data_IF_195676520090
#
_entry.id   IF_195676520090
#
_cell.length_a   1.000
_cell.length_b   1.000
_cell.length_c   1.000
_cell.angle_alpha   90.00
_cell.angle_beta   90.00
_cell.angle_gamma   90.00
#
_symmetry.space_group_name_H-M   'P 1'
#
loop_
_entity.id
_entity.type
_entity.pdbx_description
1 polymer ?
#
# COMPACT_ATOMS: atom_id res chain seq x y z
N UNK A 1 -26.11 -3.32 -6.69
CA UNK A 1 -25.39 -2.47 -5.94
C UNK A 1 -24.19 -2.59 -6.73
N UNK A 2 -23.73 -1.82 -7.51
CA UNK A 2 -22.00 -2.32 -8.06
C UNK A 2 -21.17 -2.68 -7.12
N UNK A 3 -20.23 -4.05 -7.39
CA UNK A 3 -19.25 -4.56 -6.45
C UNK A 3 -18.46 -3.40 -5.93
N UNK A 4 -18.41 -2.83 -4.66
CA UNK A 4 -17.46 -1.95 -4.19
C UNK A 4 -15.55 -2.39 -4.33
N UNK A 5 -15.10 -2.82 -5.49
CA UNK A 5 -14.15 -3.54 -5.63
C UNK A 5 -12.79 -2.69 -4.27
N UNK A 6 -13.02 -3.94 -3.13
CA UNK A 6 -11.92 -3.11 -2.04
C UNK A 6 -11.67 -4.40 -1.87
N UNK A 7 -11.87 -5.56 -2.26
CA UNK A 7 -11.31 -6.73 -1.70
C UNK A 7 -10.07 -7.49 -2.38
N UNK A 8 -9.78 -6.62 -2.89
CA UNK A 8 -7.74 -6.84 -3.52
C UNK A 8 -6.49 -6.93 -2.56
N UNK A 9 -5.49 -7.68 -3.13
CA UNK A 9 -4.29 -8.01 -1.61
C UNK A 9 -3.79 -6.16 -2.12
N UNK A 10 -2.65 -6.40 -0.22
CA UNK A 10 -2.43 -5.45 -0.80
C UNK A 10 -1.31 -5.15 -1.83
N UNK A 11 -1.31 -3.91 -2.98
CA UNK A 11 -0.61 -3.77 -4.36
C UNK A 11 0.89 -2.93 -3.76
N UNK A 12 1.64 -2.97 -4.39
CA UNK A 12 2.59 -2.29 -4.60
C UNK A 12 3.19 -1.83 -6.38
N UNK A 13 3.51 -1.00 -6.45
CA UNK A 13 4.16 -0.91 -7.96
C UNK A 13 5.12 0.04 -7.63
N UNK A 14 6.14 0.21 -8.88
CA UNK A 14 6.96 1.71 -9.17
C UNK A 14 6.45 2.41 -10.52
N UNK A 15 5.97 3.39 -10.27
CA UNK A 15 5.16 4.47 -11.10
C UNK A 15 6.67 5.52 -11.43
N UNK A 16 7.25 5.95 -12.57
CA UNK A 16 8.27 6.66 -12.21
C UNK A 16 9.42 6.69 -11.51
N UNK A 17 9.28 7.78 -10.52
CA UNK A 17 10.24 7.79 -9.62
C UNK A 17 9.59 7.41 -8.59
N UNK A 18 8.20 7.24 -8.07
CA UNK A 18 7.71 7.23 -6.79
C UNK A 18 6.88 5.65 -6.99
N UNK A 19 6.94 5.28 -5.51
CA UNK A 19 6.06 3.57 -4.79
C UNK A 19 5.24 4.18 -4.82
N UNK A 20 3.89 3.43 -5.86
CA UNK A 20 2.37 3.54 -5.49
C UNK A 20 1.93 2.26 -4.77
N UNK A 21 1.63 2.54 -2.85
CA UNK A 21 1.27 1.50 -2.58
C UNK A 21 -0.35 1.47 -2.36
N UNK A 22 -0.95 0.17 -2.78
CA UNK A 22 -2.90 0.21 -2.71
C UNK A 22 -3.22 -0.41 -1.56
N UNK A 23 -3.76 0.02 -0.66
CA UNK A 23 -4.12 -0.72 0.63
C UNK A 23 -5.59 -1.06 0.67
N UNK A 24 -6.09 -2.05 0.87
CA UNK A 24 -7.30 -2.68 0.83
C UNK A 24 -8.15 -1.94 1.98
N UNK A 25 -9.31 -1.70 1.87
CA UNK A 25 -10.03 -1.00 3.64
C UNK A 25 -11.65 -1.31 3.51
N UNK A 26 -11.29 -2.42 4.81
CA UNK A 26 -12.74 -2.58 4.96
C UNK A 26 -13.99 -1.62 4.91
N UNK A 27 -15.18 -1.89 4.45
CA UNK A 27 -15.83 -1.38 4.27
C UNK A 27 -16.08 -0.97 2.26
N UNK A 28 -14.69 -1.40 1.84
CA UNK A 28 -14.63 -1.21 0.21
C UNK A 28 -14.05 0.12 -0.26
N UNK A 29 -13.52 0.13 -1.16
CA UNK A 29 -12.45 1.14 -1.39
C UNK A 29 -10.67 0.57 -1.06
N UNK A 30 -10.07 1.67 -1.98
CA UNK A 30 -8.81 1.84 -1.47
C UNK A 30 -8.24 2.77 -0.86
N UNK A 31 -7.03 2.79 0.08
CA UNK A 31 -6.40 4.04 0.36
C UNK A 31 -4.88 3.15 -0.66
N UNK A 32 -5.14 4.77 -1.28
CA UNK A 32 -3.20 4.57 -2.50
C UNK A 32 -2.45 5.87 -1.11
N UNK A 33 -1.17 5.42 -1.46
CA UNK A 33 -0.13 6.23 -1.07
C UNK A 33 0.70 6.22 -1.60
N UNK A 34 1.44 7.28 -2.00
CA UNK A 34 2.42 7.88 -2.79
C UNK A 34 3.81 7.54 -1.70
N UNK A 35 4.94 6.86 -2.14
CA UNK A 35 5.93 6.82 -1.22
C UNK A 35 7.46 7.30 -1.92
N UNK A 36 8.23 7.83 -1.45
CA UNK A 36 9.16 8.25 -2.23
C UNK A 36 10.27 6.56 -1.67
N UNK A 37 11.48 6.38 -2.30
CA UNK A 37 12.27 5.45 -2.05
C UNK A 37 12.95 5.17 -0.42
N UNK A 38 12.98 6.66 0.20
CA UNK A 38 13.78 6.30 1.29
C UNK A 38 12.63 6.29 2.06
N UNK A 39 11.81 6.88 1.82
CA UNK A 39 10.47 6.27 3.05
C UNK A 39 10.01 5.04 2.84
N UNK A 40 10.00 4.20 1.92
CA UNK A 40 9.54 2.94 1.81
C UNK A 40 10.78 2.15 2.39
N UNK A 41 12.13 2.43 2.63
CA UNK A 41 13.30 2.09 3.21
C UNK A 41 12.54 2.17 4.71
N UNK A 42 12.11 3.24 5.21
CA UNK A 42 11.96 3.38 6.68
C UNK A 42 10.76 2.48 7.03
N UNK A 43 9.79 2.27 6.40
CA UNK A 43 8.46 1.85 6.17
C UNK A 43 8.81 0.05 6.47
N UNK A 44 9.46 -0.44 5.44
CA UNK A 44 10.27 -1.65 5.80
C UNK A 44 10.91 -2.06 7.00
N UNK A 45 11.56 -1.09 7.32
CA UNK A 45 12.01 -1.64 8.61
C UNK A 45 11.56 -1.24 9.84
N UNK A 46 10.50 -0.36 10.03
CA UNK A 46 9.32 -0.15 10.86
C UNK A 46 8.52 -1.48 10.52
N UNK A 47 8.17 -2.24 9.83
CA UNK A 47 7.48 -3.83 9.52
C UNK A 47 8.25 -4.47 10.35
N UNK A 48 9.46 -4.60 9.93
CA UNK A 48 10.39 -6.31 10.57
C UNK A 48 10.16 -5.84 11.73
N UNK A 49 10.45 -4.27 12.44
CA UNK A 49 10.29 -4.49 14.00
C UNK A 49 9.09 -4.96 14.87
N UNK A 50 8.04 -5.54 13.51
CA UNK A 50 6.85 -5.80 14.53
C UNK A 50 6.35 -7.13 14.06
N UNK A 51 7.06 -8.01 12.69
CA UNK A 51 6.54 -8.91 12.42
C UNK A 51 7.45 -10.11 13.29
N UNK A 52 7.12 -10.96 13.59
CA UNK A 52 7.85 -12.39 14.75
C UNK A 52 8.27 -13.81 13.50
#
# INVERSE_FOLDING_TARGET
>A
MKPRTGDGPLEVVEEGRSIIMRVPLEGGGRLVVEIAASEAVELRDALEGVIK
#
